data_IF_862708245503
#
_entry.id   IF_862708245503
#
_cell.length_a   1.000
_cell.length_b   1.000
_cell.length_c   1.000
_cell.angle_alpha   90.00
_cell.angle_beta   90.00
_cell.angle_gamma   90.00
#
_symmetry.space_group_name_H-M   'P 1'
#
loop_
_entity.id
_entity.type
_entity.pdbx_description
1 polymer ?
#
# COMPACT_ATOMS: atom_id res chain seq x y z
N UNK A 1 -9.39 20.23 4.99
CA UNK A 1 -8.47 19.16 4.21
C UNK A 1 -7.96 17.67 4.82
N UNK A 2 -7.62 17.94 6.34
CA UNK A 2 -7.44 16.82 7.52
C UNK A 2 -8.53 15.67 7.37
N UNK A 3 -9.98 16.39 7.71
CA UNK A 3 -11.00 15.50 7.59
C UNK A 3 -11.79 14.46 6.12
N UNK A 4 -11.24 15.17 5.03
CA UNK A 4 -11.21 14.43 3.82
C UNK A 4 -10.23 13.64 3.44
N UNK A 5 -8.97 13.74 4.03
CA UNK A 5 -7.63 12.73 3.82
C UNK A 5 -8.30 11.52 4.87
N UNK A 6 -8.50 11.57 6.29
CA UNK A 6 -9.14 10.11 6.75
C UNK A 6 -10.51 9.92 6.25
N UNK A 7 -11.41 10.55 5.78
CA UNK A 7 -12.23 10.03 4.67
C UNK A 7 -12.12 8.53 3.47
N UNK A 8 -10.71 9.39 2.98
CA UNK A 8 -10.63 8.84 2.32
C UNK A 8 -9.65 7.72 2.86
N UNK A 9 -8.73 7.95 3.46
CA UNK A 9 -8.07 6.88 4.11
C UNK A 9 -8.69 5.77 4.56
N UNK A 10 -10.13 5.85 5.50
CA UNK A 10 -10.60 4.86 5.39
C UNK A 10 -11.24 3.98 4.18
N UNK A 11 -12.05 4.76 2.95
CA UNK A 11 -12.56 4.35 1.95
C UNK A 11 -11.74 3.83 1.15
N UNK A 12 -9.72 3.92 1.52
CA UNK A 12 -8.94 2.85 0.65
C UNK A 12 -8.96 1.44 1.14
N UNK A 13 -9.55 1.16 2.43
CA UNK A 13 -8.99 0.24 3.29
C UNK A 13 -9.83 -1.36 2.24
N UNK A 14 -9.34 -1.77 2.02
CA UNK A 14 -9.78 -3.31 0.85
C UNK A 14 -9.62 -2.69 -0.33
N UNK A 15 -9.22 -1.01 -1.20
CA UNK A 15 -8.70 -1.14 -2.19
C UNK A 15 -7.51 -1.76 -2.76
N UNK A 16 -6.81 -1.80 -4.06
CA UNK A 16 -6.04 -1.94 -4.60
C UNK A 16 -4.79 -1.14 -4.64
N UNK A 17 -3.59 -1.37 -4.73
CA UNK A 17 -2.75 -0.51 -5.11
C UNK A 17 -1.77 -1.39 -6.56
N UNK A 18 -1.40 -0.65 -7.48
CA UNK A 18 -0.24 -1.29 -8.32
C UNK A 18 1.39 -1.16 -7.43
N UNK A 19 1.68 -2.35 -7.41
CA UNK A 19 3.12 -2.77 -6.67
C UNK A 19 4.49 -1.72 -7.34
N UNK A 20 4.34 -1.55 -8.73
CA UNK A 20 4.84 -1.13 -9.94
C UNK A 20 5.07 0.45 -9.62
N UNK A 21 3.75 1.03 -9.16
CA UNK A 21 3.76 2.71 -8.38
C UNK A 21 4.16 3.27 -7.17
N UNK A 22 3.97 4.08 -6.84
CA UNK A 22 4.29 4.65 -5.35
C UNK A 22 2.88 3.97 -4.81
N UNK A 23 3.08 3.91 -3.40
CA UNK A 23 1.51 3.32 -2.64
C UNK A 23 1.22 4.26 -1.63
N UNK A 24 1.76 5.88 -1.92
CA UNK A 24 0.92 7.05 -1.27
C UNK A 24 -1.14 6.67 -2.00
N UNK A 25 -1.44 7.34 -0.83
CA UNK A 25 -2.89 7.23 -0.78
C UNK A 25 -3.40 7.78 -2.35
N UNK A 26 -3.05 9.10 -3.16
CA UNK A 26 -3.62 9.34 -4.18
C UNK A 26 -3.21 8.52 -5.35
N UNK A 27 -2.67 6.91 -5.50
CA UNK A 27 -2.46 6.47 -6.60
C UNK A 27 -3.23 4.81 -5.98
N UNK A 28 -4.32 4.81 -4.90
CA UNK A 28 -5.24 3.87 -4.70
C UNK A 28 -6.17 3.55 -5.80
N UNK A 29 -6.26 2.09 -6.53
CA UNK A 29 -6.66 2.02 -7.32
C UNK A 29 -8.56 2.35 -7.43
N UNK A 30 -8.96 2.78 -7.76
CA UNK A 30 -10.67 3.23 -7.06
C UNK A 30 -11.77 2.58 -7.64
N UNK A 31 -10.88 0.99 -8.53
CA UNK A 31 -12.27 1.09 -9.37
C UNK A 31 -13.59 -0.02 -9.02
N UNK A 32 -12.72 -0.85 -7.77
CA UNK A 32 -13.44 -2.12 -6.40
C UNK A 32 -12.69 -2.41 -5.87
N UNK A 33 -13.57 -2.80 -4.56
CA UNK A 33 -12.90 -3.11 -3.33
C UNK A 33 -12.23 -4.68 -3.70
N UNK A 34 -11.24 -5.06 -3.67
CA UNK A 34 -10.56 -6.59 -3.65
C UNK A 34 -11.18 -7.00 -2.82
N UNK A 35 -11.16 -6.82 -1.17
CA UNK A 35 -11.71 -7.56 -0.41
C UNK A 35 -12.77 -6.85 -0.05
N UNK A 36 -13.49 -8.31 0.78
CA UNK A 36 -14.78 -8.17 1.60
C UNK A 36 -14.51 -7.20 2.56
N UNK A 37 -15.11 -6.28 3.40
CA UNK A 37 -14.99 -6.02 4.80
C UNK A 37 -16.53 -6.37 5.25
N UNK A 38 -15.77 -7.38 6.52
CA UNK A 38 -16.69 -8.27 7.33
C UNK A 38 -17.47 -7.06 8.45
N UNK A 39 -19.15 -7.02 8.75
CA UNK A 39 -19.39 -6.47 9.24
C UNK A 39 -20.12 -4.74 8.87
N UNK A 40 -19.71 -4.50 7.72
CA UNK A 40 -20.58 -3.16 6.80
C UNK A 40 -21.62 -3.13 7.37
N UNK A 41 -22.52 -3.53 7.33
CA UNK A 41 -24.26 -3.20 8.25
C UNK A 41 -23.55 -2.58 9.65
N UNK A 42 -22.05 -3.13 10.42
CA UNK A 42 -22.41 -2.73 11.61
C UNK A 42 -21.12 -1.57 11.90
N UNK A 43 -21.64 -0.17 11.48
CA UNK A 43 -20.85 1.10 11.43
C UNK A 43 -20.85 1.52 12.64
N UNK A 44 -20.24 2.76 12.59
CA UNK A 44 -19.77 3.76 14.33
C UNK A 44 -19.19 4.85 13.34
N UNK A 45 -19.22 6.08 14.24
CA UNK A 45 -18.60 7.18 14.44
C UNK A 45 -16.68 6.72 14.88
N UNK A 46 -15.90 7.45 14.36
CA UNK A 46 -14.33 6.99 14.99
C UNK A 46 -13.91 8.32 15.14
N UNK A 47 -13.33 8.72 16.16
CA UNK A 47 -12.57 9.66 16.39
C UNK A 47 -11.14 9.73 16.01
N UNK A 48 -10.51 10.83 14.83
CA UNK A 48 -9.38 10.94 14.53
C UNK A 48 -8.56 12.23 15.14
N UNK A 49 -7.15 11.26 15.56
CA UNK A 49 -6.30 12.34 16.24
C UNK A 49 -6.45 13.65 14.97
N UNK A 50 -6.77 14.05 15.97
CA UNK A 50 -6.90 15.80 15.22
C UNK A 50 -7.86 16.66 15.81
N UNK A 51 -8.64 15.54 16.63
CA UNK A 51 -10.11 16.45 16.94
C UNK A 51 -11.38 16.57 15.98
N UNK A 52 -11.25 15.24 15.33
CA UNK A 52 -13.00 15.28 13.94
C UNK A 52 -12.93 13.83 14.20
N UNK A 53 -14.72 13.79 13.48
CA UNK A 53 -14.86 12.33 13.55
C UNK A 53 -14.67 12.12 11.83
N UNK A 54 -14.97 10.76 11.66
CA UNK A 54 -15.18 10.16 10.53
C UNK A 54 -16.12 8.72 10.95
N UNK A 55 -17.38 9.48 9.84
CA UNK A 55 -18.33 8.57 10.19
C UNK A 55 -18.99 7.18 9.65
N UNK A 56 -19.79 6.72 9.68
CA UNK A 56 -20.07 5.47 9.27
C UNK A 56 -19.02 4.20 8.79
N UNK A 57 -18.07 4.23 10.17
CA UNK A 57 -16.92 3.52 9.63
C UNK A 57 -17.44 2.06 10.04
N UNK A 58 -17.01 0.73 9.03
CA UNK A 58 -17.27 0.01 9.90
C UNK A 58 -16.61 -1.00 10.97
N UNK A 59 -17.25 -1.58 11.82
CA UNK A 59 -16.29 -1.83 13.06
C UNK A 59 -15.02 -2.51 13.31
N UNK A 60 -15.05 -3.21 12.34
CA UNK A 60 -13.84 -4.07 11.64
C UNK A 60 -12.40 -2.88 11.49
N UNK A 61 -12.44 -1.60 11.03
CA UNK A 61 -11.97 -0.81 10.83
C UNK A 61 -11.32 -0.01 12.14
N UNK A 62 -10.10 0.14 12.56
CA UNK A 62 -9.37 0.42 13.70
C UNK A 62 -9.05 1.87 13.45
N UNK A 63 -8.96 2.89 13.86
CA UNK A 63 -8.10 4.11 13.57
C UNK A 63 -6.92 4.40 15.01
N UNK A 64 -6.04 3.90 15.35
CA UNK A 64 -4.99 4.26 16.00
C UNK A 64 -4.39 5.17 15.78
N UNK A 65 -3.54 5.98 17.00
CA UNK A 65 -3.05 7.08 17.08
C UNK A 65 -1.61 6.91 16.32
N UNK A 66 -0.86 7.76 15.92
CA UNK A 66 0.31 7.53 14.83
C UNK A 66 1.27 7.68 15.67
N UNK A 67 2.58 8.08 14.77
CA UNK A 67 3.97 7.85 15.70
C UNK A 67 4.96 8.72 15.23
N UNK A 68 6.01 8.95 15.83
CA UNK A 68 7.45 9.37 15.16
C UNK A 68 8.53 8.82 15.29
N UNK A 69 8.67 7.99 14.18
CA UNK A 69 9.80 7.69 14.16
C UNK A 69 11.29 7.94 13.18
N UNK A 70 12.40 7.89 13.52
CA UNK A 70 13.37 8.15 12.62
C UNK A 70 13.56 6.79 12.18
N UNK A 71 13.53 6.90 10.79
CA UNK A 71 14.63 6.17 10.02
C UNK A 71 15.88 6.16 9.54
N UNK A 72 16.92 5.32 9.66
CA UNK A 72 18.43 5.18 9.21
C UNK A 72 18.53 4.18 8.67
N UNK A 73 19.20 4.11 7.72
CA UNK A 73 19.73 3.10 6.92
C UNK A 73 21.59 3.11 7.49
N UNK A 74 22.18 1.97 6.88
CA UNK A 74 23.76 2.05 6.82
C UNK A 74 23.51 2.63 5.38
N UNK A 75 24.58 2.64 4.43
CA UNK A 75 25.00 2.63 2.70
C UNK A 75 25.19 1.23 2.43
N UNK A 76 23.80 0.67 1.34
CA UNK A 76 23.54 -0.76 1.30
C UNK A 76 24.10 -0.45 -0.34
N UNK A 77 23.77 -1.56 -0.26
CA UNK A 77 23.94 -1.61 -2.40
C UNK A 77 22.63 -1.58 -3.05
N UNK A 78 22.43 -1.63 -3.95
CA UNK A 78 21.01 -1.19 -4.61
C UNK A 78 20.28 -2.32 -4.20
N UNK A 79 20.41 -3.42 -4.26
CA UNK A 79 19.73 -4.48 -4.01
C UNK A 79 19.29 -4.81 -2.74
N UNK A 80 20.44 -4.29 -1.93
CA UNK A 80 20.05 -4.71 -0.15
C UNK A 80 18.86 -3.48 -0.05
N UNK A 81 19.09 -2.15 -0.51
CA UNK A 81 17.86 -1.35 -0.41
C UNK A 81 16.70 -1.63 -0.37
N UNK A 82 16.79 -2.66 -2.12
CA UNK A 82 15.45 -2.79 -2.75
C UNK A 82 14.58 -4.13 -1.77
N UNK A 83 15.46 -4.37 -1.42
CA UNK A 83 15.27 -5.67 -0.75
C UNK A 83 14.48 -5.24 0.71
N UNK A 84 15.33 -4.56 1.82
CA UNK A 84 15.11 -3.77 2.63
C UNK A 84 12.76 -3.12 2.71
N UNK A 85 13.37 -2.38 1.47
CA UNK A 85 11.84 -1.94 0.88
C UNK A 85 10.47 -2.90 0.64
N UNK A 86 10.98 -4.15 0.15
CA UNK A 86 10.65 -5.47 -0.07
C UNK A 86 9.51 -5.99 1.49
N UNK A 87 10.32 -5.84 2.45
CA UNK A 87 10.96 -6.85 3.47
C UNK A 87 9.37 -6.11 4.13
N UNK A 88 9.61 -4.53 4.58
CA UNK A 88 8.61 -3.26 4.96
C UNK A 88 7.05 -3.80 4.53
N UNK A 89 7.25 -4.02 3.06
CA UNK A 89 6.02 -4.66 2.73
C UNK A 89 5.38 -5.83 2.47
N UNK A 90 5.88 -6.69 3.30
CA UNK A 90 6.09 -8.16 4.00
C UNK A 90 5.84 -8.88 2.53
N UNK A 91 6.95 -8.76 1.47
CA UNK A 91 7.10 -9.12 0.30
C UNK A 91 8.27 -10.33 0.26
N UNK A 92 8.37 -11.18 -0.57
CA UNK A 92 9.54 -11.55 -0.87
C UNK A 92 10.10 -11.14 -2.15
N UNK A 93 11.30 -11.24 -2.30
CA UNK A 93 11.84 -11.10 -3.54
C UNK A 93 12.91 -9.99 -3.68
N UNK A 94 13.12 -9.84 -5.31
CA UNK A 94 14.58 -8.93 -5.58
C UNK A 94 14.06 -8.37 -6.66
N UNK A 95 12.95 -7.71 -6.89
CA UNK A 95 12.32 -6.63 -8.06
C UNK A 95 12.35 -5.57 -6.89
N UNK A 96 12.47 -4.63 -7.04
CA UNK A 96 12.09 -3.09 -6.01
C UNK A 96 10.78 -2.66 -6.66
N UNK A 97 10.10 -2.44 -5.31
CA UNK A 97 8.56 -1.92 -5.58
C UNK A 97 8.28 -0.45 -5.97
N UNK A 98 7.01 0.27 -6.76
CA UNK A 98 7.70 1.44 -7.30
C UNK A 98 7.79 2.37 -5.67
N UNK A 99 7.51 2.19 -4.78
CA UNK A 99 7.61 3.03 -3.56
C UNK A 99 9.04 3.27 -3.54
N UNK A 100 9.89 2.23 -3.61
CA UNK A 100 11.09 2.25 -3.20
C UNK A 100 11.75 3.16 -4.69
N UNK A 101 11.00 2.62 -6.07
CA UNK A 101 11.68 4.03 -6.97
C UNK A 101 11.30 5.45 -6.68
N UNK A 102 10.60 5.21 -5.85
CA UNK A 102 10.00 6.75 -5.94
C UNK A 102 10.76 7.69 -4.52
N UNK A 103 10.69 6.83 -3.81
CA UNK A 103 12.22 7.52 -2.73
C UNK A 103 13.20 7.16 -2.91
N UNK A 104 14.05 6.89 -4.41
CA UNK A 104 14.98 7.30 -4.56
C UNK A 104 15.36 8.24 -6.47
N UNK A 105 13.93 8.64 -6.41
CA UNK A 105 13.83 9.04 -8.29
C UNK A 105 13.96 8.18 -9.05
N UNK A 106 14.02 6.78 -9.17
CA UNK A 106 14.63 6.07 -9.98
C UNK A 106 13.10 6.02 -11.37
N UNK A 107 13.89 5.68 -12.28
CA UNK A 107 12.77 5.94 -13.61
C UNK A 107 13.27 4.94 -14.58
N UNK A 108 15.06 5.03 -15.02
CA UNK A 108 15.06 4.08 -16.09
C UNK A 108 14.84 2.38 -16.16
N UNK A 109 14.35 2.51 -15.24
CA UNK A 109 13.63 0.99 -15.16
C UNK A 109 15.52 -0.17 -14.27
N UNK A 110 14.57 -0.87 -13.75
CA UNK A 110 15.30 -1.65 -11.97
C UNK A 110 16.94 -2.14 -12.37
N UNK A 111 17.15 -2.23 -13.65
CA UNK A 111 18.15 -3.02 -14.06
C UNK A 111 19.66 -2.23 -14.62
N UNK A 112 18.72 -0.96 -14.95
CA UNK A 112 19.74 -0.10 -15.57
C UNK A 112 20.09 1.02 -14.07
N UNK A 113 18.90 1.37 -13.64
CA UNK A 113 18.98 1.86 -12.12
C UNK A 113 19.87 1.00 -11.26
N UNK A 114 19.86 -0.03 -10.87
CA UNK A 114 20.61 -0.74 -10.42
C UNK A 114 22.06 -0.46 -10.56
N UNK A 115 22.41 -0.97 -12.02
CA UNK A 115 23.96 -0.88 -12.84
C UNK A 115 24.21 0.42 -12.56
N UNK A 116 23.85 1.20 -12.89
CA UNK A 116 24.14 2.86 -12.59
C UNK A 116 24.40 3.06 -10.86
N UNK A 117 23.88 2.55 -9.69
CA UNK A 117 23.83 2.96 -8.55
C UNK A 117 24.58 2.47 -7.96
N UNK A 118 25.80 2.94 -7.66
CA UNK A 118 26.88 2.23 -6.68
C UNK A 118 26.25 2.01 -5.06
N UNK A 119 25.51 2.76 -4.53
CA UNK A 119 25.65 2.53 -3.36
C UNK A 119 24.10 3.74 -3.00
N UNK A 120 23.34 2.95 -1.78
CA UNK A 120 22.00 4.05 -1.15
C UNK A 120 22.12 4.38 -0.24
N UNK A 121 21.72 4.79 0.69
CA UNK A 121 21.52 5.54 2.08
C UNK A 121 20.24 6.50 1.89
N UNK A 122 19.60 5.93 3.15
CA UNK A 122 18.40 7.22 3.49
C UNK A 122 18.51 7.98 5.16
N UNK A 123 17.86 8.73 5.92
CA UNK A 123 18.18 9.52 6.66
C UNK A 123 16.56 10.47 6.95
N UNK A 124 15.24 9.95 7.54
CA UNK A 124 13.96 10.77 7.50
C UNK A 124 13.29 10.52 8.50
N UNK A 125 12.66 11.41 8.76
CA UNK A 125 11.69 11.62 10.45
C UNK A 125 10.68 11.00 10.01
N UNK A 126 9.69 10.63 9.53
CA UNK A 126 8.64 9.60 9.54
C UNK A 126 7.26 10.27 10.71
N UNK A 127 6.55 11.27 10.17
CA UNK A 127 5.61 11.46 11.43
C UNK A 127 3.91 11.17 10.77
N UNK A 128 3.68 9.52 11.25
CA UNK A 128 2.43 9.13 10.89
C UNK A 128 1.60 9.70 12.02
N UNK A 129 0.33 10.81 11.38
CA UNK A 129 -0.55 11.15 12.02
C UNK A 129 -1.58 10.12 12.88
N UNK A 130 -1.75 9.19 11.48
CA UNK A 130 -3.38 8.04 12.61
C UNK A 130 -2.50 6.85 11.60
N UNK A 131 -3.28 5.86 12.17
CA UNK A 131 -2.93 4.76 11.38
C UNK A 131 -4.46 4.11 11.26
N UNK A 132 -5.21 3.50 9.91
CA UNK A 132 -6.22 3.36 9.65
C UNK A 132 -6.10 1.58 9.33
N UNK A 133 -6.40 0.47 10.04
CA UNK A 133 -6.25 0.09 9.88
C UNK A 133 -7.44 -1.33 9.72
N UNK A 134 -7.43 -2.31 8.99
CA UNK A 134 -8.37 -3.27 9.13
C UNK A 134 -8.12 -4.13 10.25
N UNK A 135 -8.82 -4.38 11.43
CA UNK A 135 -8.58 -5.50 12.23
C UNK A 135 -8.44 -6.81 12.02
N UNK A 136 -7.56 -7.74 12.05
CA UNK A 136 -7.35 -8.66 11.60
C UNK A 136 -7.96 -9.70 11.96
N UNK A 137 -8.39 -10.06 10.59
CA UNK A 137 -10.29 -10.87 10.63
C UNK A 137 -9.85 -11.67 9.35
N UNK A 138 -10.64 -12.74 9.27
CA UNK A 138 -10.73 -13.10 8.25
C UNK A 138 -11.19 -12.83 7.23
N UNK A 139 -10.10 -12.11 6.00
CA UNK A 139 -10.25 -11.36 5.02
C UNK A 139 -10.55 -11.88 4.16
N UNK A 140 -12.38 -11.85 3.39
CA UNK A 140 -12.03 -12.89 2.23
C UNK A 140 -12.29 -11.57 0.92
N UNK A 141 -11.65 -12.77 -0.42
CA UNK A 141 -11.52 -11.91 -1.38
C UNK A 141 -13.08 -11.52 -2.18
N UNK A 142 -13.40 -10.65 -2.56
CA UNK A 142 -14.92 -10.21 -3.55
C UNK A 142 -14.86 -11.10 -4.68
N UNK A 143 -16.21 -11.90 -5.04
CA UNK A 143 -16.66 -12.30 -5.63
C UNK A 143 -15.91 -12.48 -7.16
N UNK A 144 -15.84 -11.28 -7.45
CA UNK A 144 -15.91 -10.86 -8.93
C UNK A 144 -14.12 -10.80 -9.77
N UNK A 145 -13.14 -10.87 -8.53
CA UNK A 145 -11.78 -11.02 -7.83
C UNK A 145 -11.45 -12.27 -8.34
N UNK A 146 -12.57 -13.37 -7.37
CA UNK A 146 -12.06 -14.60 -7.25
C UNK A 146 -12.64 -14.88 -9.00
N UNK A 147 -13.29 -14.70 -9.55
CA UNK A 147 -13.79 -14.90 -10.78
C UNK A 147 -12.80 -14.04 -12.05
N UNK A 148 -11.92 -13.55 -11.08
CA UNK A 148 -10.52 -12.81 -12.49
C UNK A 148 -9.59 -13.74 -12.60
N UNK A 149 -9.73 -14.22 -11.20
CA UNK A 149 -8.41 -14.96 -11.08
C UNK A 149 -8.33 -16.68 -12.24
N UNK A 150 -7.09 -16.74 -12.86
CA UNK A 150 -7.10 -17.37 -13.96
C UNK A 150 -7.25 -18.91 -13.15
N UNK A 151 -7.63 -19.99 -13.09
CA UNK A 151 -7.16 -21.46 -12.33
C UNK A 151 -5.71 -22.05 -13.21
N UNK A 152 -4.88 -21.23 -13.85
CA UNK A 152 -3.59 -21.43 -14.48
C UNK A 152 -2.82 -20.55 -14.87
N UNK A 153 -1.84 -20.09 -14.30
CA UNK A 153 -0.54 -19.48 -15.29
C UNK A 153 -0.24 -19.65 -16.35
N UNK A 154 -0.75 -18.83 -17.35
CA UNK A 154 -0.27 -18.72 -18.66
C UNK A 154 -0.03 -17.28 -18.95
N UNK A 155 1.64 -17.21 -18.53
CA UNK A 155 1.79 -15.57 -19.01
C UNK A 155 1.22 -15.29 -20.14
N UNK A 156 1.56 -15.89 -21.50
CA UNK A 156 0.81 -15.33 -22.09
C UNK A 156 -0.31 -14.75 -22.28
N UNK A 157 -1.77 -15.33 -21.94
CA UNK A 157 -3.06 -15.04 -21.51
C UNK A 157 -3.52 -14.30 -20.72
N UNK A 158 -2.33 -13.90 -19.90
CA UNK A 158 -2.69 -12.83 -18.81
C UNK A 158 -1.94 -11.69 -19.41
N UNK A 159 -1.04 -11.39 -20.52
CA UNK A 159 -0.67 -10.16 -21.09
C UNK A 159 -1.67 -9.53 -21.99
N UNK A 160 -2.48 -10.59 -22.42
CA UNK A 160 -3.58 -9.81 -23.65
C UNK A 160 -4.41 -9.50 -22.88
N UNK A 161 -5.06 -9.91 -21.01
CA UNK A 161 -6.25 -8.74 -21.21
C UNK A 161 -6.47 -7.05 -21.44
N UNK A 162 -7.29 -6.69 -21.62
CA UNK A 162 -7.04 -5.74 -22.62
C UNK A 162 -7.30 -3.77 -21.54
N UNK A 163 -6.62 -3.60 -21.79
CA UNK A 163 -6.15 -2.25 -21.38
C UNK A 163 -7.87 -1.79 -21.85
N UNK A 164 -9.08 -1.72 -20.58
CA UNK A 164 -10.09 -0.68 -20.72
C UNK A 164 -10.22 0.28 -19.57
#
# INVERSE_FOLDING_TARGET
>A
MARKAAEAAVESIGLGYDLTADLKLKYVKKTSKLISIPDHDYVRDIAIPGGFLVRNVPKSIKCDKGERIRFASDVLSFQQMSEQFNQELSLSGKIPPGHFNAAFEFTAGWQKDAANTKTLAFDGVFITLYNCALEKSQVMLCDHVKQAVPSSWDPPALAKTNLE
#
